data_IF_380022685778
#
_entry.id   IF_380022685778
#
_cell.length_a   1.000
_cell.length_b   1.000
_cell.length_c   1.000
_cell.angle_alpha   90.00
_cell.angle_beta   90.00
_cell.angle_gamma   90.00
#
_symmetry.space_group_name_H-M   'P 1'
#
loop_
_entity.id
_entity.type
_entity.pdbx_description
1 polymer ?
#
# COMPACT_ATOMS: atom_id res chain seq x y z
N UNK A 1 16.51 -9.05 7.38
CA UNK A 1 15.31 -8.95 7.32
C UNK A 1 15.13 -7.75 6.43
N UNK A 2 14.35 -7.88 5.26
CA UNK A 2 14.17 -7.12 4.23
C UNK A 2 12.54 -6.41 4.02
N UNK A 3 12.67 -5.10 3.98
CA UNK A 3 11.01 -4.58 4.09
C UNK A 3 10.99 -4.37 2.27
N UNK A 4 9.45 -5.20 2.10
CA UNK A 4 8.66 -4.94 0.81
C UNK A 4 7.84 -4.27 0.68
N UNK A 5 7.34 -3.47 0.05
CA UNK A 5 6.08 -2.59 0.04
C UNK A 5 5.13 -3.04 -1.17
N UNK A 6 4.26 -3.53 -1.00
CA UNK A 6 3.17 -3.91 -2.42
C UNK A 6 2.56 -2.55 -2.69
N UNK A 7 2.68 -2.04 -3.72
CA UNK A 7 1.53 -0.80 -3.69
C UNK A 7 0.93 -0.66 -5.10
N UNK A 8 -0.06 0.09 -5.15
CA UNK A 8 -1.01 0.49 -6.04
C UNK A 8 -2.59 0.77 -5.44
N UNK A 9 -3.79 1.20 -6.44
CA UNK A 9 -4.37 1.63 -6.61
C UNK A 9 -5.36 1.15 -5.98
N UNK A 10 -7.00 0.98 -4.87
CA UNK A 10 -7.94 0.16 -4.74
C UNK A 10 -8.18 -1.05 -5.97
N UNK A 11 -8.70 -1.83 -5.37
CA UNK A 11 -8.67 -3.17 -6.44
C UNK A 11 -7.57 -3.55 -7.37
N UNK A 12 -6.09 -3.34 -7.08
CA UNK A 12 -5.31 -3.49 -7.96
C UNK A 12 -4.83 -4.83 -7.99
N UNK A 13 -4.92 -5.84 -6.56
CA UNK A 13 -4.85 -7.14 -6.42
C UNK A 13 -3.23 -7.23 -5.54
N UNK A 14 -3.02 -6.53 -5.01
CA UNK A 14 -2.12 -6.25 -3.61
C UNK A 14 -2.72 -7.70 -2.71
N UNK A 15 -3.86 -8.00 -2.01
CA UNK A 15 -3.44 -8.92 -1.24
C UNK A 15 -3.50 -10.05 -1.92
N UNK A 16 -3.82 -10.38 -3.38
CA UNK A 16 -3.84 -11.55 -3.92
C UNK A 16 -2.61 -11.46 -4.07
N UNK A 17 -1.66 -10.48 -5.26
CA UNK A 17 0.03 -10.91 -4.88
C UNK A 17 0.72 -11.61 -3.96
N UNK A 18 0.30 -10.69 -2.53
CA UNK A 18 0.54 -10.60 -1.41
C UNK A 18 0.52 -12.48 -0.76
N UNK A 19 -0.67 -12.79 -1.32
CA UNK A 19 -1.05 -14.35 -0.36
C UNK A 19 -0.09 -15.66 -1.60
N UNK A 20 0.17 -14.88 -2.76
CA UNK A 20 0.77 -15.92 -3.61
C UNK A 20 2.44 -15.40 -3.49
N UNK A 21 2.62 -14.46 -3.42
CA UNK A 21 4.55 -14.35 -2.35
C UNK A 21 4.18 -15.16 -1.21
N UNK A 22 3.60 -15.08 -0.32
CA UNK A 22 3.45 -16.28 1.07
C UNK A 22 3.50 -17.38 0.70
N UNK A 23 3.27 -18.07 -0.24
CA UNK A 23 3.00 -19.41 -0.49
C UNK A 23 3.99 -19.70 -1.31
N UNK A 24 4.63 -19.17 -1.59
CA UNK A 24 5.85 -18.88 -2.67
C UNK A 24 6.84 -19.12 -2.13
N UNK A 25 7.68 -18.24 -1.30
CA UNK A 25 8.10 -18.25 -0.24
C UNK A 25 8.58 -18.81 1.35
N UNK A 26 7.14 -19.62 1.83
CA UNK A 26 7.07 -19.94 2.85
C UNK A 26 8.05 -18.88 4.17
N UNK A 27 8.72 -20.11 4.86
CA UNK A 27 8.75 -19.35 6.39
C UNK A 27 10.44 -18.07 6.02
N UNK A 28 10.24 -18.20 4.47
CA UNK A 28 11.17 -16.86 4.67
C UNK A 28 10.71 -15.61 4.43
N UNK A 29 9.23 -15.32 4.35
CA UNK A 29 8.29 -14.17 4.56
C UNK A 29 7.31 -14.37 5.44
N UNK A 30 7.33 -12.96 5.81
CA UNK A 30 6.27 -12.55 6.73
C UNK A 30 5.84 -10.94 6.36
N UNK A 31 4.42 -10.70 6.84
CA UNK A 31 4.04 -9.76 6.42
C UNK A 31 2.69 -9.23 6.96
N UNK A 32 2.49 -7.57 7.45
CA UNK A 32 1.34 -7.13 7.61
C UNK A 32 0.73 -6.71 6.52
N UNK A 33 -1.05 -6.77 7.18
CA UNK A 33 -2.00 -6.84 6.11
C UNK A 33 -2.65 -5.80 6.19
N UNK A 34 -2.92 -5.00 5.51
CA UNK A 34 -4.19 -4.01 5.79
C UNK A 34 -5.31 -4.15 6.20
N UNK A 35 -6.07 -4.26 7.15
CA UNK A 35 -7.54 -4.53 7.51
C UNK A 35 -8.04 -3.45 7.80
N UNK A 36 -9.54 -2.89 6.91
CA UNK A 36 -9.78 -2.31 6.70
C UNK A 36 -10.78 -2.02 7.77
N UNK A 37 -11.81 -2.96 7.86
CA UNK A 37 -12.18 -3.56 9.30
C UNK A 37 -12.25 -3.11 10.26
N UNK A 38 -10.55 -3.29 10.60
CA UNK A 38 -10.22 -2.47 12.09
C UNK A 38 -9.75 -1.04 12.62
N UNK A 39 -10.15 -0.24 11.16
CA UNK A 39 -10.82 0.77 11.22
C UNK A 39 -12.24 1.55 11.44
N UNK A 40 -11.94 1.86 13.11
CA UNK A 40 -13.08 1.86 13.50
C UNK A 40 -14.08 2.69 12.74
N UNK A 41 -14.06 3.80 11.89
CA UNK A 41 -14.22 4.90 11.22
C UNK A 41 -14.86 4.35 9.62
N UNK A 42 -14.70 3.32 9.75
CA UNK A 42 -14.65 2.97 8.25
C UNK A 42 -16.24 2.59 7.45
N UNK A 43 -17.21 2.18 8.12
CA UNK A 43 -18.51 2.92 7.83
C UNK A 43 -19.04 4.06 7.51
N UNK A 44 -18.96 5.05 8.69
CA UNK A 44 -19.01 6.30 8.63
C UNK A 44 -18.08 7.23 8.01
N UNK A 45 -17.14 6.60 7.56
CA UNK A 45 -16.82 7.12 6.09
C UNK A 45 -16.97 6.87 4.72
N UNK A 46 -17.60 6.00 4.64
CA UNK A 46 -18.38 5.31 3.38
C UNK A 46 -19.96 6.12 3.34
N UNK A 47 -19.99 6.66 4.60
CA UNK A 47 -21.37 6.84 4.76
C UNK A 47 -21.34 8.69 5.02
N UNK A 48 -20.53 9.24 5.28
CA UNK A 48 -20.25 11.02 5.37
C UNK A 48 -18.91 11.01 4.82
N UNK A 49 -18.37 10.77 4.29
CA UNK A 49 -16.92 11.24 3.41
C UNK A 49 -16.75 12.33 4.28
N UNK A 50 -17.43 13.59 4.25
CA UNK A 50 -16.26 14.98 4.59
C UNK A 50 -16.47 15.22 6.03
N UNK A 51 -17.23 14.18 6.90
CA UNK A 51 -17.24 14.63 8.17
C UNK A 51 -15.97 13.43 8.55
N UNK A 52 -16.00 12.26 8.48
CA UNK A 52 -15.24 11.47 8.68
C UNK A 52 -13.36 10.94 7.98
N UNK A 53 -13.47 11.45 7.12
CA UNK A 53 -11.95 11.35 5.80
C UNK A 53 -11.07 11.70 7.32
N UNK A 54 -10.98 12.72 7.70
CA UNK A 54 -9.96 12.80 8.68
C UNK A 54 -9.52 11.85 9.62
N UNK A 55 -11.07 11.42 10.36
CA UNK A 55 -10.60 10.13 11.41
C UNK A 55 -10.12 9.30 10.95
N UNK A 56 -11.15 9.09 9.63
CA UNK A 56 -10.59 7.58 9.01
C UNK A 56 -9.32 7.20 8.49
N UNK A 57 -8.21 8.44 8.75
CA UNK A 57 -7.30 8.60 7.92
C UNK A 57 -5.92 8.28 9.00
N UNK A 58 -6.29 9.49 10.06
CA UNK A 58 -5.45 8.95 11.53
C UNK A 58 -5.37 7.84 12.04
N UNK A 59 -6.59 7.09 11.76
CA UNK A 59 -6.86 6.01 12.22
C UNK A 59 -6.43 4.75 11.37
N UNK A 60 -5.90 4.95 10.09
CA UNK A 60 -5.48 4.58 9.32
C UNK A 60 -3.75 4.26 9.53
N UNK A 61 -3.56 5.33 9.91
CA UNK A 61 -2.21 5.43 10.88
C UNK A 61 -1.49 5.37 11.90
N UNK A 62 -2.64 4.66 12.46
CA UNK A 62 -2.58 3.99 13.62
C UNK A 62 -2.04 2.68 13.74
N UNK A 63 -3.51 2.23 12.98
CA UNK A 63 -2.96 0.52 12.17
C UNK A 63 -2.00 -0.23 12.65
N UNK A 64 -0.73 0.76 12.11
CA UNK A 64 0.44 0.25 11.81
C UNK A 64 1.15 -0.03 13.19
N UNK A 65 0.88 0.41 13.71
CA UNK A 65 1.61 0.25 15.98
C UNK A 65 0.71 -0.95 16.42
N UNK A 66 0.06 -1.31 15.94
CA UNK A 66 -1.09 -2.67 16.38
C UNK A 66 0.22 -3.93 16.00
N UNK A 67 0.72 -4.43 14.96
CA UNK A 67 1.39 -5.52 14.91
C UNK A 67 2.64 -4.70 14.69
N UNK A 68 3.49 -5.73 15.93
CA UNK A 68 4.82 -5.41 15.79
C UNK A 68 5.47 -6.29 15.06
N UNK A 69 4.93 -6.89 14.28
CA UNK A 69 6.05 -8.32 13.54
C UNK A 69 6.80 -7.39 12.62
N UNK A 70 6.54 -6.26 12.27
CA UNK A 70 7.19 -5.40 11.44
C UNK A 70 8.72 -4.83 12.24
N UNK A 71 8.80 -5.35 13.04
CA UNK A 71 9.91 -4.87 13.98
C UNK A 71 10.88 -5.67 14.32
N UNK A 72 12.34 -5.18 13.91
CA UNK A 72 13.34 -6.06 13.94
C UNK A 72 13.90 -6.82 15.40
N UNK A 73 13.91 -8.26 15.39
CA UNK A 73 14.40 -9.21 15.86
C UNK A 73 14.33 -10.75 15.96
N UNK A 74 15.39 -11.52 16.43
CA UNK A 74 15.64 -12.35 16.55
C UNK A 74 14.44 -13.85 15.73
N UNK A 75 15.36 -14.22 14.80
CA UNK A 75 14.62 -15.02 14.54
C UNK A 75 13.39 -14.87 13.52
N UNK A 76 13.90 -13.57 13.28
CA UNK A 76 13.10 -12.71 11.94
C UNK A 76 12.94 -13.47 10.57
N UNK A 77 12.25 -13.52 9.28
CA UNK A 77 12.52 -13.62 8.10
C UNK A 77 13.06 -12.88 7.44
N UNK A 78 13.69 -13.73 6.16
CA UNK A 78 14.09 -12.91 5.13
C UNK A 78 13.52 -11.19 4.44
N UNK A 79 11.85 -11.81 4.32
CA UNK A 79 11.44 -10.55 3.55
C UNK A 79 10.11 -10.58 4.81
N UNK A 80 9.91 -9.26 4.81
CA UNK A 80 8.38 -8.93 5.61
C UNK A 80 7.87 -7.66 4.54
N UNK A 81 6.65 -7.78 4.33
CA UNK A 81 5.47 -7.80 3.55
C UNK A 81 4.73 -6.60 4.05
N UNK A 82 4.83 -5.34 3.29
CA UNK A 82 3.37 -4.52 3.97
C UNK A 82 2.85 -4.08 2.77
N UNK A 83 1.24 -4.92 2.64
CA UNK A 83 0.16 -4.68 2.07
C UNK A 83 -0.28 -3.02 2.21
N UNK A 84 0.50 -2.25 1.16
CA UNK A 84 0.59 -0.98 1.33
C UNK A 84 1.56 -0.36 1.53
N UNK A 85 2.23 0.40 0.92
CA UNK A 85 3.35 1.71 1.58
C UNK A 85 2.94 2.38 2.19
N UNK A 86 3.56 2.74 3.61
CA UNK A 86 2.87 3.84 4.48
C UNK A 86 2.50 5.23 4.29
N UNK A 87 3.65 5.64 3.53
CA UNK A 87 3.35 7.36 2.82
C UNK A 87 2.17 6.95 1.86
N UNK A 88 1.79 6.10 0.94
CA UNK A 88 0.53 5.68 0.21
C UNK A 88 -0.65 6.17 0.72
N UNK A 89 -0.82 6.15 1.74
CA UNK A 89 -1.95 6.61 2.62
C UNK A 89 -2.18 7.90 2.35
N UNK A 90 -1.31 8.91 1.98
CA UNK A 90 -1.12 10.10 1.35
C UNK A 90 -2.00 10.03 0.22
N UNK A 91 -1.61 9.34 -0.76
CA UNK A 91 -2.73 9.27 -1.77
C UNK A 91 -4.38 9.28 -1.74
N UNK A 92 -4.54 8.64 -0.48
CA UNK A 92 -6.36 8.55 -0.69
C UNK A 92 -6.37 9.90 0.14
N UNK A 93 -5.75 10.50 1.10
CA UNK A 93 -5.66 11.92 1.98
C UNK A 93 -6.09 13.22 0.63
N UNK A 94 -5.04 12.75 -0.16
CA UNK A 94 -4.98 13.82 -1.11
C UNK A 94 -6.15 13.98 -2.23
N UNK A 95 -6.72 12.52 -2.63
CA UNK A 95 -7.88 12.35 -2.98
C UNK A 95 -8.89 13.18 -2.71
N UNK A 96 -9.01 13.28 -1.00
CA UNK A 96 -9.84 13.80 -0.22
C UNK A 96 -9.91 15.01 0.14
N UNK A 97 -8.93 15.49 -0.08
CA UNK A 97 -8.76 16.86 -0.18
C UNK A 97 -8.76 17.83 -1.76
N UNK A 98 -9.17 17.01 -2.58
CA UNK A 98 -9.78 17.28 -3.87
C UNK A 98 -10.89 17.59 -4.10
N UNK A 99 -11.72 16.49 -2.87
CA UNK A 99 -13.25 15.89 -3.20
C UNK A 99 -13.24 17.43 -2.02
N UNK A 100 -12.86 18.00 -1.35
CA UNK A 100 -13.21 19.09 -0.25
C UNK A 100 -13.64 17.93 0.85
N UNK A 101 -13.52 16.89 0.86
CA UNK A 101 -13.69 16.42 2.20
C UNK A 101 -12.47 16.49 3.09
N UNK A 102 -11.67 17.07 3.25
CA UNK A 102 -10.88 17.70 3.90
C UNK A 102 -10.13 18.63 3.87
N UNK A 103 -9.83 19.42 4.65
CA UNK A 103 -8.87 21.01 4.67
C UNK A 103 -7.93 21.20 4.24
N UNK A 104 -7.27 21.87 4.27
CA UNK A 104 -6.05 22.35 3.37
C UNK A 104 -5.38 22.06 5.02
N UNK A 105 -5.87 22.38 6.08
CA UNK A 105 -4.92 22.49 6.93
C UNK A 105 -4.97 21.26 8.10
N UNK A 106 -6.10 19.90 7.99
CA UNK A 106 -6.45 18.53 7.89
C UNK A 106 -5.15 17.64 6.86
N UNK A 107 -5.37 17.96 5.94
CA UNK A 107 -4.06 17.29 5.00
C UNK A 107 -3.17 17.60 5.18
N UNK A 108 -2.92 18.89 5.85
CA UNK A 108 -1.48 19.41 6.43
C UNK A 108 -0.74 18.67 7.34
N UNK A 109 -2.00 18.62 8.35
CA UNK A 109 -1.27 17.61 10.13
C UNK A 109 -1.37 16.05 9.52
N UNK A 110 -2.22 15.68 8.50
CA UNK A 110 -1.84 14.39 8.28
C UNK A 110 -0.42 14.03 7.28
N UNK A 111 -0.10 15.13 6.28
CA UNK A 111 1.26 14.69 6.16
C UNK A 111 2.10 14.89 7.02
N UNK A 112 2.18 15.75 8.42
CA UNK A 112 3.31 15.89 9.33
C UNK A 112 2.77 14.67 10.07
N UNK A 113 1.92 14.00 10.53
CA UNK A 113 1.39 12.46 11.15
C UNK A 113 2.14 11.55 10.50
N UNK A 114 1.88 11.37 9.14
CA UNK A 114 2.71 10.10 8.71
C UNK A 114 3.92 10.28 7.67
N UNK A 115 4.61 11.76 8.02
CA UNK A 115 5.81 12.02 7.85
C UNK A 115 6.82 11.20 8.99
N UNK A 116 6.29 11.98 10.10
CA UNK A 116 7.07 11.88 11.53
C UNK A 116 6.77 9.94 11.99
N UNK A 117 5.54 9.54 11.79
CA UNK A 117 5.47 8.10 11.85
C UNK A 117 6.77 6.96 11.05
N UNK A 118 7.10 7.78 9.95
CA UNK A 118 7.55 7.06 8.77
C UNK A 118 8.75 7.05 9.05
N UNK A 119 9.61 8.28 9.90
CA UNK A 119 10.58 8.24 9.94
C UNK A 119 10.83 7.26 11.19
N UNK A 120 9.96 6.75 12.02
CA UNK A 120 10.12 5.40 12.76
C UNK A 120 9.97 4.03 12.45
N UNK A 121 9.79 3.80 11.23
CA UNK A 121 9.06 2.82 10.46
C UNK A 121 10.89 2.48 9.72
N UNK A 122 11.07 0.95 9.74
CA UNK A 122 11.75 0.60 8.78
C UNK A 122 12.04 0.89 7.58
N UNK A 123 12.89 1.42 6.62
CA UNK A 123 12.83 2.14 5.56
C UNK A 123 12.32 0.50 4.81
N UNK A 124 12.34 0.81 3.44
CA UNK A 124 11.79 -0.12 2.68
C UNK A 124 12.81 -0.34 1.57
N UNK A 125 13.11 -1.40 1.63
CA UNK A 125 14.14 -1.50 0.31
C UNK A 125 13.74 -2.22 -0.99
N UNK A 126 12.51 -2.61 -1.50
CA UNK A 126 11.84 -2.32 -2.10
C UNK A 126 10.49 -2.34 -2.30
N UNK A 127 10.09 -1.61 -3.59
CA UNK A 127 8.27 -1.69 -4.04
C UNK A 127 8.32 -2.50 -4.97
N UNK A 128 7.03 -3.16 -4.70
CA UNK A 128 6.27 -4.11 -6.06
C UNK A 128 4.76 -3.35 -6.35
N UNK A 129 5.20 -2.08 -7.27
CA UNK A 129 3.97 -1.46 -7.52
C UNK A 129 3.09 -2.09 -8.82
N UNK A 130 1.84 -2.78 -8.56
CA UNK A 130 0.64 -2.66 -9.40
C UNK A 130 -0.08 -1.59 -9.73
N UNK A 131 0.36 -2.13 -11.50
CA UNK A 131 0.38 -1.22 -12.69
C UNK A 131 -1.17 -1.62 -13.17
N UNK A 132 -2.50 -1.12 -13.01
CA UNK A 132 -3.94 -1.44 -14.05
C UNK A 132 -4.30 -0.59 -14.29
N UNK A 133 -4.92 -0.67 -15.69
CA UNK A 133 -6.11 -0.10 -16.57
C UNK A 133 -7.56 -0.05 -15.34
N UNK A 134 -7.95 1.08 -15.80
CA UNK A 134 -9.52 1.81 -14.79
C UNK A 134 -10.32 0.07 -14.87
N UNK A 135 -10.37 -0.31 -16.61
CA UNK A 135 -11.06 -1.52 -16.67
C UNK A 135 -10.91 -2.70 -15.30
N UNK A 136 -9.43 -2.83 -15.47
CA UNK A 136 -8.86 -4.18 -15.12
C UNK A 136 -9.26 -3.99 -13.22
N UNK A 137 -9.27 -2.54 -12.50
CA UNK A 137 -9.40 -2.46 -11.53
C UNK A 137 -11.26 -2.57 -11.06
N UNK A 138 -12.05 -1.81 -11.99
CA UNK A 138 -13.16 -2.43 -11.93
C UNK A 138 -13.95 -3.87 -11.71
N UNK A 139 -13.09 -4.47 -12.76
CA UNK A 139 -12.85 -5.71 -12.63
C UNK A 139 -13.02 -6.23 -11.47
N UNK A 140 -11.74 -6.26 -11.11
CA UNK A 140 -11.55 -6.94 -9.54
C UNK A 140 -12.43 -6.49 -8.52
N UNK A 141 -12.81 -5.07 -8.87
CA UNK A 141 -13.81 -4.65 -7.10
C UNK A 141 -15.18 -5.28 -7.39
N UNK A 142 -15.45 -5.72 -8.38
CA UNK A 142 -16.44 -6.34 -8.87
C UNK A 142 -16.87 -7.93 -8.50
N UNK A 143 -15.20 -8.27 -8.72
CA UNK A 143 -15.26 -9.82 -8.21
C UNK A 143 -14.68 -10.05 -6.66
N UNK A 144 -14.42 -8.74 -6.24
CA UNK A 144 -14.45 -8.67 -4.67
C UNK A 144 -15.98 -8.73 -4.04
N UNK A 145 -16.45 -7.65 -4.35
CA UNK A 145 -17.97 -7.90 -4.45
C UNK A 145 -18.57 -7.19 -2.28
N UNK A 146 -17.61 -6.31 -2.41
CA UNK A 146 -17.78 -5.15 -1.04
C UNK A 146 -19.00 -4.80 -1.10
N UNK A 147 -20.32 -4.65 -0.74
CA UNK A 147 -21.32 -3.69 -0.73
C UNK A 147 -21.31 -2.24 -0.60
N UNK A 148 -19.79 -1.61 0.07
CA UNK A 148 -19.16 -0.28 -0.28
C UNK A 148 -18.98 0.35 -1.43
N UNK A 149 -18.74 -0.84 -2.09
CA UNK A 149 -17.88 -0.39 -3.09
C UNK A 149 -19.15 -0.51 -4.64
N UNK A 150 -20.15 -1.22 -4.60
CA UNK A 150 -20.99 -1.25 -5.26
C UNK A 150 -21.52 0.12 -6.11
N UNK A 151 -21.59 1.28 -5.29
CA UNK A 151 -21.97 2.30 -5.63
C UNK A 151 -21.05 3.43 -6.09
N UNK A 152 -19.65 2.61 -6.34
CA UNK A 152 -18.52 3.70 -6.20
C UNK A 152 -18.65 4.62 -7.78
N UNK A 153 -18.54 5.05 -7.76
CA UNK A 153 -18.15 6.17 -8.94
C UNK A 153 -17.18 5.86 -10.09
N UNK A 154 -17.27 6.03 -10.70
CA UNK A 154 -15.87 5.36 -12.04
C UNK A 154 -15.07 6.81 -12.23
N UNK A 155 -15.17 7.85 -11.86
CA UNK A 155 -14.57 9.30 -11.22
C UNK A 155 -13.77 8.85 -10.64
N UNK A 156 -14.27 8.61 -9.74
CA UNK A 156 -13.69 8.20 -8.21
C UNK A 156 -12.03 7.18 -8.30
N UNK A 157 -12.75 6.07 -9.43
CA UNK A 157 -11.45 5.35 -9.17
C UNK A 157 -10.29 5.84 -10.88
N UNK A 158 -11.13 6.73 -11.58
CA UNK A 158 -9.98 7.10 -12.68
C UNK A 158 -9.38 8.20 -12.06
N UNK A 159 -9.85 9.21 -10.94
CA UNK A 159 -9.48 10.41 -10.32
C UNK A 159 -8.12 9.83 -9.00
N UNK A 160 -8.57 8.63 -8.53
CA UNK A 160 -7.43 7.77 -7.59
C UNK A 160 -6.28 6.99 -8.46
N UNK A 161 -6.68 6.26 -9.63
CA UNK A 161 -5.36 5.57 -10.55
C UNK A 161 -4.74 7.65 -10.68
N UNK A 162 -5.11 8.32 -11.44
CA UNK A 162 -4.23 9.35 -11.32
C UNK A 162 -3.53 9.75 -10.41
N UNK A 163 -3.66 10.05 -9.46
CA UNK A 163 -3.44 9.97 -8.16
C UNK A 163 -1.79 9.05 -7.80
N UNK A 164 -2.35 7.69 -8.05
CA UNK A 164 -1.30 7.01 -7.73
C UNK A 164 -0.61 6.55 -8.98
N UNK A 165 -0.59 7.21 -10.39
CA UNK A 165 0.48 7.13 -11.16
C UNK A 165 1.43 8.12 -11.19
N UNK A 166 0.44 9.42 -10.56
CA UNK A 166 1.95 10.48 -10.01
C UNK A 166 2.55 10.09 -8.97
N UNK A 167 1.61 9.68 -7.73
CA UNK A 167 2.97 8.95 -6.31
C UNK A 167 3.87 7.99 -7.04
N UNK A 168 3.53 7.04 -7.91
CA UNK A 168 4.56 6.16 -8.37
C UNK A 168 5.51 6.86 -9.05
N UNK A 169 5.55 8.07 -9.90
CA UNK A 169 6.75 8.73 -10.31
C UNK A 169 7.79 8.98 -9.31
N UNK A 170 7.61 8.97 -8.19
CA UNK A 170 7.82 9.71 -6.87
C UNK A 170 8.34 8.98 -6.54
N UNK A 171 8.61 6.96 -6.81
CA UNK A 171 9.51 5.45 -6.02
C UNK A 171 10.56 5.99 -6.98
N UNK A 172 11.74 5.26 -5.61
CA UNK A 172 12.83 5.05 -6.05
C UNK A 172 13.18 3.84 -7.78
N UNK A 173 13.80 4.55 -9.06
CA UNK A 173 13.42 3.33 -9.92
C UNK A 173 14.12 2.65 -9.87
N UNK A 174 15.41 2.20 -8.99
CA UNK A 174 16.51 0.76 -8.94
C UNK A 174 15.79 0.06 -8.15
N UNK A 175 14.66 0.52 -6.96
CA UNK A 175 14.21 -0.47 -6.42
C UNK A 175 12.80 -0.47 -6.26
N UNK A 176 12.22 -0.17 -7.72
CA UNK A 176 10.85 -0.43 -7.61
C UNK A 176 10.62 -1.43 -8.60
N UNK A 177 9.89 -2.29 -9.05
CA UNK A 177 9.54 -3.24 -10.09
C UNK A 177 8.16 -3.27 -10.49
N UNK A 178 7.78 -2.38 -11.41
CA UNK A 178 6.39 -2.35 -11.61
C UNK A 178 5.80 -3.41 -12.32
N UNK A 179 4.74 -3.77 -12.38
CA UNK A 179 3.83 -5.31 -12.66
C UNK A 179 2.54 -4.74 -12.61
N UNK A 180 2.49 -5.07 -14.65
CA UNK A 180 1.19 -5.04 -15.04
C UNK A 180 0.34 -6.12 -14.78
N UNK A 181 -0.74 -5.71 -14.41
CA UNK A 181 -2.27 -6.41 -14.14
C UNK A 181 -3.11 -6.84 -14.99
N UNK A 182 -2.99 -5.95 -15.99
CA UNK A 182 -4.06 -6.03 -17.16
C UNK A 182 -3.75 -7.89 -17.57
N UNK A 183 -4.21 -8.19 -17.96
CA UNK A 183 -4.72 -9.67 -18.31
C UNK A 183 -4.40 -10.89 -17.47
N UNK A 184 -4.36 -10.13 -16.68
CA UNK A 184 -4.39 -11.80 -15.35
C UNK A 184 -3.15 -12.17 -14.89
N UNK A 185 -1.89 -12.20 -15.96
CA UNK A 185 -0.54 -13.40 -15.64
C UNK A 185 0.40 -11.97 -15.38
N UNK A 186 1.32 -12.40 -14.51
CA UNK A 186 2.39 -11.96 -14.49
C UNK A 186 3.52 -13.18 -13.29
N UNK A 187 4.80 -12.69 -14.26
CA UNK A 187 5.65 -13.38 -13.39
C UNK A 187 6.20 -13.30 -12.15
N UNK A 188 5.68 -14.61 -11.43
CA UNK A 188 5.91 -14.38 -9.88
C UNK A 188 7.59 -14.63 -9.94
N UNK A 189 8.01 -15.70 -10.54
CA UNK A 189 9.54 -15.95 -11.06
C UNK A 189 10.41 -14.34 -10.96
N UNK A 190 9.70 -13.67 -12.26
CA UNK A 190 10.43 -12.52 -11.70
C UNK A 190 10.47 -11.63 -10.80
N UNK A 191 9.49 -11.42 -10.17
CA UNK A 191 9.26 -11.02 -8.96
C UNK A 191 10.23 -11.48 -7.81
N UNK A 192 10.23 -12.81 -7.75
CA UNK A 192 11.25 -13.49 -6.72
C UNK A 192 12.68 -13.41 -7.03
N UNK A 193 13.22 -13.42 -7.79
CA UNK A 193 14.17 -13.18 -8.76
C UNK A 193 14.76 -11.29 -8.48
N UNK A 194 13.56 -10.65 -8.88
CA UNK A 194 13.84 -8.90 -8.33
C UNK A 194 13.92 -8.90 -6.93
N UNK A 195 13.31 -9.42 -5.71
CA UNK A 195 13.45 -9.65 -4.66
C UNK A 195 14.72 -9.99 -3.65
N UNK A 196 15.48 -10.87 -4.64
CA UNK A 196 16.65 -12.41 -4.40
C UNK A 196 17.77 -11.06 -4.89
N UNK A 197 17.54 -10.13 -5.79
CA UNK A 197 18.75 -9.17 -5.93
C UNK A 197 19.26 -8.38 -4.33
N UNK A 198 18.31 -8.42 -3.45
CA UNK A 198 19.02 -8.03 -2.35
C UNK A 198 20.27 -8.16 -1.64
N UNK A 199 20.71 -9.32 -2.07
CA UNK A 199 21.67 -9.82 -1.17
C UNK A 199 22.98 -9.45 -1.39
N UNK A 200 23.01 -8.81 -2.51
CA UNK A 200 24.32 -8.13 -3.01
C UNK A 200 24.84 -6.71 -2.73
N UNK A 201 23.61 -5.48 -2.25
CA UNK A 201 24.05 -4.44 -2.38
C UNK A 201 24.01 -4.06 -0.61
N UNK A 202 24.33 -4.78 0.06
CA UNK A 202 24.58 -3.99 1.29
C UNK A 202 25.96 -3.57 1.43
N UNK A 203 26.42 -2.29 1.63
CA UNK A 203 27.99 -1.67 1.81
C UNK A 203 28.33 -2.26 2.56
N UNK A 204 29.63 -2.98 2.59
CA UNK A 204 30.24 -3.01 3.84
C UNK A 204 30.92 -1.56 4.83
N UNK A 205 30.79 -2.27 5.81
CA UNK A 205 31.43 -1.05 7.32
C UNK A 205 32.28 -0.76 6.53
N UNK A 206 32.52 0.19 6.03
CA UNK A 206 33.81 1.36 6.17
C UNK A 206 34.21 1.26 7.38
N UNK A 207 35.82 0.93 7.75
CA UNK A 207 36.53 1.09 8.78
C UNK A 207 36.89 2.02 9.36
#
# INVERSE_FOLDING_TARGET
MKYIAICGTVGAGKTTLLGRLIDRLGPRAAFHEERPQDNPYINDYYSDSKRWSFHSQVSFLSLYFDDPAWRPGEGQPEFFFFDRAFLENLVIAKYRLRQQDLTQDEYGILCKLANGIASLMPPIDKYLYLDCSVSTIIEHMRQRGRDYEDDLDLMYVYELKELYDEWAKTLPPDRTLRISMDGGEYDLEQIVRFLDCLLYTSPSPRD
#
